data_IF_410547000870
#
_entry.id   IF_410547000870
#
_cell.length_a   1.000
_cell.length_b   1.000
_cell.length_c   1.000
_cell.angle_alpha   90.00
_cell.angle_beta   90.00
_cell.angle_gamma   90.00
#
_symmetry.space_group_name_H-M   'P 1'
#
loop_
_entity.id
_entity.type
_entity.pdbx_description
1 polymer ?
#
# COMPACT_ATOMS: atom_id res chain seq x y z
N UNK A 1 1.93 21.41 13.75
CA UNK A 1 1.18 20.61 12.95
C UNK A 1 0.20 20.03 12.59
N UNK A 2 -0.15 20.22 11.04
CA UNK A 2 -1.65 19.65 11.20
C UNK A 2 -2.11 18.21 12.09
N UNK A 3 -1.26 17.37 12.36
CA UNK A 3 -1.21 15.95 13.11
C UNK A 3 -2.14 16.60 14.14
N UNK A 4 -2.02 17.71 14.85
CA UNK A 4 -1.88 18.23 16.48
C UNK A 4 -3.53 18.74 16.61
N UNK A 5 -3.81 19.31 15.16
CA UNK A 5 -5.13 20.01 14.85
C UNK A 5 -6.22 19.02 14.85
N UNK A 6 -6.39 17.72 14.50
CA UNK A 6 -7.22 16.69 13.93
C UNK A 6 -7.37 16.05 15.54
N UNK A 7 -6.91 16.73 16.44
CA UNK A 7 -7.21 15.96 17.98
C UNK A 7 -8.32 16.18 18.55
N UNK A 8 -9.62 16.81 17.78
CA UNK A 8 -11.12 17.58 18.69
C UNK A 8 -11.91 17.21 17.42
N UNK A 9 -12.48 15.99 17.33
CA UNK A 9 -14.01 15.91 17.12
C UNK A 9 -14.04 15.34 15.65
N UNK A 10 -13.10 15.56 14.73
CA UNK A 10 -13.40 15.64 13.28
C UNK A 10 -12.96 14.01 12.67
N UNK A 11 -13.57 13.42 11.99
CA UNK A 11 -13.27 11.69 11.66
C UNK A 11 -12.51 12.41 9.99
N UNK A 12 -11.58 13.89 10.53
CA UNK A 12 -10.84 14.18 9.13
C UNK A 12 -9.24 13.44 9.57
N UNK A 13 -8.71 12.70 8.94
CA UNK A 13 -7.33 12.02 8.83
C UNK A 13 -6.32 12.93 7.62
N UNK A 14 -5.27 13.24 8.25
CA UNK A 14 -3.96 13.35 7.03
C UNK A 14 -3.45 12.07 6.55
N UNK A 15 -3.34 12.02 5.66
CA UNK A 15 -2.80 11.15 4.77
C UNK A 15 -1.18 11.63 3.50
N UNK A 16 -0.31 10.84 3.17
CA UNK A 16 1.01 11.68 2.95
C UNK A 16 0.53 10.56 1.56
N UNK A 17 0.71 11.24 0.15
CA UNK A 17 0.32 10.45 -1.09
C UNK A 17 1.72 10.07 -1.41
N UNK A 18 1.08 8.60 -1.86
CA UNK A 18 2.61 7.84 -2.11
C UNK A 18 3.23 6.84 -0.81
N UNK A 19 3.13 7.50 0.33
CA UNK A 19 3.60 6.60 1.53
C UNK A 19 2.27 5.27 1.63
N UNK A 20 2.92 4.06 1.89
CA UNK A 20 2.94 2.83 1.72
C UNK A 20 2.26 2.99 3.54
N UNK A 21 1.03 2.00 3.90
CA UNK A 21 0.89 2.15 5.08
C UNK A 21 1.32 0.39 5.45
N UNK A 22 2.08 0.27 6.57
CA UNK A 22 3.04 -1.13 6.52
C UNK A 22 2.01 -1.86 7.61
N UNK A 23 0.90 -1.68 7.75
CA UNK A 23 0.21 -2.79 8.79
C UNK A 23 -0.75 -3.52 7.83
N UNK A 24 -1.38 -3.33 6.70
CA UNK A 24 -1.79 -4.45 6.00
C UNK A 24 -0.75 -5.58 5.62
N UNK A 25 1.00 -5.05 5.09
CA UNK A 25 2.17 -6.35 4.83
C UNK A 25 1.90 -6.96 5.77
N UNK A 26 2.49 -6.42 7.11
CA UNK A 26 2.24 -7.19 8.18
C UNK A 26 1.05 -8.37 8.49
N UNK A 27 0.64 -7.55 8.19
CA UNK A 27 -1.19 -8.81 8.07
C UNK A 27 -1.44 -10.12 7.46
N UNK A 28 -0.63 -9.42 5.62
CA UNK A 28 -0.85 -10.35 4.92
C UNK A 28 0.77 -11.49 5.26
N UNK A 29 1.77 -11.20 5.85
CA UNK A 29 2.95 -11.64 5.95
C UNK A 29 2.50 -12.77 7.31
N UNK A 30 1.86 -12.06 8.35
CA UNK A 30 1.16 -13.30 9.28
C UNK A 30 0.77 -14.32 8.95
N UNK A 31 -0.53 -14.00 7.94
CA UNK A 31 -1.29 -14.77 7.76
C UNK A 31 -0.63 -15.84 6.38
N UNK A 32 0.64 -15.42 5.87
CA UNK A 32 1.19 -16.27 4.59
C UNK A 32 2.67 -16.81 5.58
N UNK A 33 3.18 -16.61 6.74
CA UNK A 33 4.20 -16.85 7.22
C UNK A 33 4.12 -17.38 8.67
N UNK A 34 2.72 -16.99 9.53
CA UNK A 34 2.70 -17.22 11.04
C UNK A 34 3.50 -15.91 11.66
N UNK A 35 4.14 -16.21 12.88
CA UNK A 35 4.35 -14.77 13.71
C UNK A 35 5.56 -14.28 12.76
N UNK A 36 5.71 -13.68 11.74
CA UNK A 36 6.73 -12.92 10.90
C UNK A 36 6.65 -11.60 11.07
N UNK A 37 7.25 -10.83 12.13
CA UNK A 37 7.14 -9.40 12.21
C UNK A 37 7.95 -8.35 11.02
N UNK A 38 9.19 -9.23 11.10
CA UNK A 38 10.08 -8.88 10.30
C UNK A 38 10.03 -8.74 8.97
N UNK A 39 9.50 -9.64 8.12
CA UNK A 39 9.12 -9.80 6.65
C UNK A 39 7.76 -9.01 6.10
N UNK A 40 7.02 -8.35 6.82
CA UNK A 40 6.41 -7.63 7.12
C UNK A 40 6.65 -6.24 6.63
N UNK A 41 7.44 -5.67 6.92
CA UNK A 41 8.11 -4.35 7.19
C UNK A 41 9.19 -4.54 6.05
N UNK A 42 9.81 -5.89 5.70
CA UNK A 42 10.52 -5.80 4.53
C UNK A 42 9.78 -5.90 3.20
N UNK A 43 8.85 -6.16 2.74
CA UNK A 43 8.03 -6.34 1.92
C UNK A 43 7.17 -4.96 1.49
N UNK A 44 6.78 -4.09 2.94
CA UNK A 44 6.93 -2.80 3.06
C UNK A 44 7.83 -1.79 2.26
N UNK A 45 9.17 -1.86 2.52
CA UNK A 45 10.47 -1.12 2.24
C UNK A 45 10.31 -1.88 0.37
N UNK A 46 10.50 -2.50 -0.12
CA UNK A 46 10.71 -3.53 -1.27
C UNK A 46 9.75 -2.97 -2.07
N UNK A 47 8.49 -2.68 -1.43
CA UNK A 47 7.35 -1.97 -2.53
C UNK A 47 7.54 -0.35 -2.36
N UNK A 48 7.90 0.14 -1.52
CA UNK A 48 7.93 1.61 -1.76
C UNK A 48 9.38 2.32 -2.74
N UNK A 49 10.23 1.15 -3.03
CA UNK A 49 11.22 1.18 -3.96
C UNK A 49 10.59 0.81 -4.96
N UNK A 50 9.61 0.08 -5.72
CA UNK A 50 9.26 0.14 -6.79
C UNK A 50 7.99 0.86 -6.96
N UNK A 51 7.80 1.43 -6.26
CA UNK A 51 6.42 2.78 -6.64
C UNK A 51 7.15 3.95 -6.97
N UNK A 52 8.42 3.81 -6.22
CA UNK A 52 9.28 5.13 -7.51
C UNK A 52 9.58 4.58 -8.84
N UNK A 53 9.64 3.17 -9.59
CA UNK A 53 9.53 3.32 -10.66
C UNK A 53 8.42 3.36 -10.97
N UNK A 54 7.99 4.42 -12.22
CA UNK A 54 7.24 5.23 -13.22
C UNK A 54 6.75 3.50 -14.42
N UNK A 55 7.49 3.06 -14.48
CA UNK A 55 7.42 2.03 -15.26
C UNK A 55 7.32 0.64 -14.59
N UNK A 56 7.06 0.73 -13.22
CA UNK A 56 6.82 -0.53 -12.57
C UNK A 56 5.48 -0.89 -12.21
N UNK A 57 4.84 -1.54 -13.31
CA UNK A 57 3.51 -2.19 -13.07
C UNK A 57 3.20 -3.54 -12.49
N UNK A 58 2.58 -3.84 -11.17
CA UNK A 58 2.25 -4.55 -10.77
C UNK A 58 0.65 -5.07 -10.99
N UNK A 59 0.43 -4.93 -11.95
CA UNK A 59 -1.22 -5.42 -12.58
C UNK A 59 -1.05 -5.90 -14.05
N UNK A 60 -1.82 -6.58 -14.53
CA UNK A 60 -1.87 -7.35 -15.82
C UNK A 60 -2.63 -6.01 -16.67
N UNK A 61 -2.37 -5.46 -17.77
CA UNK A 61 -3.41 -4.84 -18.74
C UNK A 61 -4.47 -6.08 -19.46
N UNK A 62 -5.34 -6.51 -19.32
CA UNK A 62 -6.03 -7.35 -20.05
C UNK A 62 -6.89 -6.33 -21.16
N UNK A 63 -7.10 -6.61 -22.22
CA UNK A 63 -7.34 -5.74 -23.41
C UNK A 63 -8.63 -6.45 -23.79
N UNK A 64 -9.83 -6.91 -23.42
CA UNK A 64 -11.19 -7.24 -23.66
C UNK A 64 -11.20 -6.82 -24.94
N UNK A 65 -11.22 -7.88 -26.15
CA UNK A 65 -11.92 -6.96 -27.41
C UNK A 65 -13.29 -7.38 -27.02
N UNK A 66 -13.95 -6.12 -28.08
CA UNK A 66 -15.36 -5.90 -27.70
C UNK A 66 -15.72 -6.53 -28.93
N UNK A 67 -15.79 -7.93 -29.49
CA UNK A 67 -15.90 -8.66 -30.59
C UNK A 67 -17.65 -8.70 -30.96
N UNK A 68 -18.14 -7.43 -31.35
CA UNK A 68 -19.04 -7.08 -31.50
C UNK A 68 -19.17 -6.63 -32.98
N UNK A 69 -18.85 -7.04 -33.88
CA UNK A 69 -19.19 -6.64 -35.44
C UNK A 69 -20.13 -7.86 -35.83
#
# INVERSE_FOLDING_TARGET
GLREISSVRALIGVKRMGELESKPFHEACKRKFGNGSDEGTMMCSTWEEYLRDPDWHPYKIIKVGNSHQ
#
